data_IF_261188923741
#
_entry.id   IF_261188923741
#
_cell.length_a   1.000
_cell.length_b   1.000
_cell.length_c   1.000
_cell.angle_alpha   90.00
_cell.angle_beta   90.00
_cell.angle_gamma   90.00
#
_symmetry.space_group_name_H-M   'P 1'
#
loop_
_entity.id
_entity.type
_entity.pdbx_description
1 polymer ?
#
# COMPACT_ATOMS: atom_id res chain seq x y z
N UNK A 1 4.57 8.60 2.16
CA UNK A 1 3.22 7.57 2.13
C UNK A 1 2.17 8.17 0.97
N UNK A 2 2.02 9.13 0.78
CA UNK A 2 1.21 9.61 0.44
C UNK A 2 1.89 9.96 -1.51
N UNK A 3 2.77 9.61 -1.78
CA UNK A 3 3.05 9.75 -3.52
C UNK A 3 2.76 8.37 -4.01
N UNK A 4 3.25 7.38 -3.08
CA UNK A 4 3.00 5.97 -2.99
C UNK A 4 1.55 5.52 -3.29
N UNK A 5 0.89 6.22 -2.75
CA UNK A 5 -0.65 6.31 -2.36
C UNK A 5 -1.01 6.74 -4.16
N UNK A 6 -0.43 7.66 -4.24
CA UNK A 6 -0.85 8.45 -5.71
C UNK A 6 -0.75 7.58 -6.87
N UNK A 7 0.88 6.74 -6.76
CA UNK A 7 1.06 6.31 -8.02
C UNK A 7 -0.12 4.97 -7.96
N UNK A 8 -0.16 4.34 -6.94
CA UNK A 8 -1.14 3.58 -6.77
C UNK A 8 -2.87 3.66 -7.35
N UNK A 9 -3.07 4.77 -7.13
CA UNK A 9 -4.53 5.36 -7.69
C UNK A 9 -4.18 5.67 -9.27
N UNK A 10 -3.15 6.14 -9.84
CA UNK A 10 -3.25 6.31 -11.18
C UNK A 10 -2.98 5.35 -12.43
N UNK A 11 -2.29 4.11 -11.66
CA UNK A 11 -2.38 2.74 -11.89
C UNK A 11 -3.86 2.53 -11.76
N UNK A 12 -4.50 1.91 -10.86
CA UNK A 12 -5.76 1.73 -10.78
C UNK A 12 -6.66 2.27 -11.79
N UNK A 13 -6.34 3.92 -12.07
CA UNK A 13 -7.32 4.10 -12.69
C UNK A 13 -7.44 4.75 -14.62
N UNK A 14 -5.92 3.78 -15.15
CA UNK A 14 -5.95 3.89 -16.14
C UNK A 14 -5.99 2.49 -16.57
N UNK A 15 -6.10 1.71 -17.72
CA UNK A 15 -5.92 0.45 -18.44
C UNK A 15 -5.04 0.41 -19.67
N UNK A 16 -4.22 2.24 -19.72
CA UNK A 16 -3.63 1.99 -20.82
C UNK A 16 -2.02 1.73 -20.49
N UNK A 17 -1.46 0.86 -21.08
CA UNK A 17 -0.19 0.34 -20.84
C UNK A 17 0.82 1.89 -20.58
N UNK A 18 0.54 2.75 -21.76
CA UNK A 18 1.37 3.55 -21.81
C UNK A 18 1.78 4.81 -20.48
N UNK A 19 0.57 4.62 -20.34
CA UNK A 19 0.06 5.97 -19.29
C UNK A 19 0.57 5.35 -17.19
N UNK A 20 0.37 3.90 -17.61
CA UNK A 20 1.05 3.08 -16.25
C UNK A 20 2.37 3.28 -16.53
N UNK A 21 3.25 2.49 -17.56
CA UNK A 21 4.66 2.94 -17.63
C UNK A 21 4.83 4.75 -16.98
N UNK A 22 4.13 5.54 -17.73
CA UNK A 22 4.56 6.77 -17.37
C UNK A 22 4.69 7.35 -16.11
N UNK A 23 3.74 6.78 -15.19
CA UNK A 23 3.24 7.54 -13.61
C UNK A 23 4.39 6.72 -13.08
N UNK A 24 4.23 4.83 -13.15
CA UNK A 24 5.91 4.61 -12.96
C UNK A 24 7.08 4.93 -13.15
N UNK A 25 7.60 5.16 -14.40
CA UNK A 25 8.88 5.90 -14.14
C UNK A 25 8.51 7.40 -13.50
N UNK A 26 7.90 7.98 -13.88
CA UNK A 26 7.77 10.06 -13.05
C UNK A 26 7.67 9.43 -11.70
N UNK A 27 7.29 8.60 -10.93
CA UNK A 27 7.55 8.05 -9.51
C UNK A 27 8.96 7.70 -9.35
N UNK A 28 9.60 6.63 -10.29
CA UNK A 28 11.21 6.43 -9.76
C UNK A 28 11.77 7.47 -10.23
N UNK A 29 11.67 8.51 -11.06
CA UNK A 29 12.41 9.76 -11.00
C UNK A 29 12.51 10.55 -9.96
N UNK A 30 11.36 10.36 -9.45
CA UNK A 30 10.82 11.56 -8.45
C UNK A 30 11.58 11.36 -6.79
N UNK A 31 11.12 10.27 -6.65
CA UNK A 31 11.08 9.74 -5.26
C UNK A 31 13.04 8.86 -5.09
N UNK A 32 13.46 8.85 -3.77
CA UNK A 32 14.54 8.59 -2.93
C UNK A 32 14.91 7.05 -3.69
N UNK A 33 16.34 6.31 -3.64
CA UNK A 33 16.35 5.10 -3.73
C UNK A 33 15.62 4.03 -3.19
N UNK A 34 15.68 4.35 -2.13
CA UNK A 34 14.94 3.52 -0.74
C UNK A 34 13.47 3.30 -1.18
N UNK A 35 12.69 4.12 -1.55
CA UNK A 35 11.31 4.33 -1.51
C UNK A 35 11.17 3.83 -3.29
N UNK A 36 11.79 3.63 -3.75
CA UNK A 36 11.79 3.26 -5.15
C UNK A 36 12.23 1.92 -4.93
N UNK A 37 12.75 1.38 -4.56
CA UNK A 37 12.94 -0.06 -4.15
C UNK A 37 11.52 -0.71 -3.34
N UNK A 38 11.27 -0.20 -2.45
CA UNK A 38 9.61 -0.66 -1.87
C UNK A 38 8.86 -0.81 -2.99
N UNK A 39 8.90 0.57 -3.86
CA UNK A 39 7.62 0.85 -4.55
C UNK A 39 8.04 -0.91 -5.87
N UNK A 40 9.24 -0.29 -6.36
CA UNK A 40 9.43 -1.62 -7.42
C UNK A 40 9.37 -3.43 -6.38
N UNK A 41 9.13 -3.44 -5.42
CA UNK A 41 9.13 -4.88 -4.80
C UNK A 41 7.61 -5.03 -5.02
N UNK A 42 6.74 -4.44 -4.73
CA UNK A 42 5.15 -4.62 -4.53
C UNK A 42 4.62 -4.33 -5.91
N UNK A 43 5.17 -3.67 -7.04
CA UNK A 43 4.69 -3.64 -8.29
C UNK A 43 5.01 -5.02 -8.73
N UNK A 44 6.21 -5.57 -8.77
CA UNK A 44 6.73 -6.64 -9.21
C UNK A 44 5.94 -7.74 -8.86
N UNK A 45 5.00 -7.83 -8.18
CA UNK A 45 4.56 -8.60 -7.02
C UNK A 45 4.77 -9.19 -5.91
N UNK A 46 5.65 -8.46 -5.31
CA UNK A 46 6.20 -8.73 -3.99
C UNK A 46 5.36 -8.96 -3.08
N UNK A 47 4.76 -9.54 -2.24
CA UNK A 47 3.93 -9.65 -0.88
C UNK A 47 4.45 -9.81 0.53
N UNK A 48 4.31 -8.43 1.02
CA UNK A 48 4.52 -8.85 2.60
C UNK A 48 3.86 -9.92 2.74
N UNK A 49 4.62 -10.79 3.85
CA UNK A 49 3.47 -12.11 4.99
C UNK A 49 2.66 -10.71 5.65
N UNK A 50 1.47 -11.50 5.60
CA UNK A 50 0.34 -10.68 6.11
C UNK A 50 0.73 -10.51 8.03
N UNK A 51 0.93 -9.43 8.14
CA UNK A 51 1.54 -8.82 9.22
C UNK A 51 0.31 -8.40 10.65
N UNK A 52 -1.15 -8.44 10.32
CA UNK A 52 -2.03 -8.32 10.89
C UNK A 52 -2.53 -9.47 10.51
N UNK A 53 -3.56 -10.28 11.25
CA UNK A 53 -5.51 -11.16 11.44
C UNK A 53 -6.35 -9.99 10.36
N UNK A 54 -6.74 -10.36 9.99
CA UNK A 54 -7.72 -9.91 9.04
C UNK A 54 -9.18 -9.82 9.93
N UNK A 55 -9.18 -10.81 11.34
CA UNK A 55 -10.45 -10.39 12.21
C UNK A 55 -9.51 -9.45 12.69
N UNK A 56 -8.27 -9.22 13.79
CA UNK A 56 -8.12 -7.85 14.15
C UNK A 56 -8.04 -6.95 13.54
N UNK A 57 -7.74 -6.53 12.44
CA UNK A 57 -8.29 -5.73 11.48
C UNK A 57 -9.79 -5.03 11.54
N UNK A 58 -10.60 -6.18 11.43
CA UNK A 58 -12.27 -5.77 11.68
C UNK A 58 -12.27 -5.00 12.86
N UNK A 59 -12.28 -6.25 13.81
CA UNK A 59 -12.70 -5.45 15.85
C UNK A 59 -11.71 -3.87 15.34
N UNK A 60 -10.91 -3.83 14.99
CA UNK A 60 -9.99 -2.40 15.23
C UNK A 60 -10.91 -1.72 14.60
N UNK A 61 -11.50 -1.87 13.78
CA UNK A 61 -12.11 -0.55 12.88
C UNK A 61 -13.10 -0.24 13.44
N UNK A 62 -13.91 -1.49 12.99
CA UNK A 62 -15.38 -1.56 14.13
C UNK A 62 -15.06 -0.57 14.84
N UNK A 63 -14.33 -0.89 16.15
CA UNK A 63 -14.38 -0.14 17.64
C UNK A 63 -14.15 1.41 16.95
N UNK A 64 -13.03 1.87 15.97
CA UNK A 64 -12.91 2.86 15.84
C UNK A 64 -13.98 4.14 14.91
N UNK A 65 -14.70 3.06 14.50
CA UNK A 65 -16.07 4.01 13.28
C UNK A 65 -17.30 3.78 14.53
N UNK A 66 -17.10 3.47 15.71
CA UNK A 66 -18.01 3.28 16.34
C UNK A 66 -19.35 2.25 15.96
N UNK A 67 -19.06 1.74 15.47
CA UNK A 67 -20.08 0.49 14.48
C UNK A 67 -20.50 -0.56 15.32
N UNK A 68 -21.48 -1.44 15.39
CA UNK A 68 -22.40 -2.42 15.59
C UNK A 68 -21.61 -3.47 14.96
N UNK A 69 -21.15 -4.82 15.05
CA UNK A 69 -20.70 -5.62 14.27
C UNK A 69 -21.79 -5.86 13.26
N UNK A 70 -22.91 -6.43 13.43
CA UNK A 70 -23.91 -6.22 12.46
C UNK A 70 -23.87 -4.96 11.10
N UNK A 71 -23.46 -3.94 11.14
CA UNK A 71 -23.85 -2.55 10.76
C UNK A 71 -22.16 -2.87 9.68
N UNK A 72 -21.17 -3.35 10.26
CA UNK A 72 -19.22 -3.22 9.68
C UNK A 72 -19.85 -4.94 8.45
N UNK A 73 -20.33 -5.48 8.93
CA UNK A 73 -20.36 -6.85 8.02
C UNK A 73 -21.38 -6.44 6.71
N UNK A 74 -22.69 -5.53 7.06
CA UNK A 74 -23.20 -5.33 6.27
C UNK A 74 -22.40 -3.81 4.87
N UNK A 75 -21.68 -2.80 5.44
CA UNK A 75 -20.96 -2.43 4.80
C UNK A 75 -20.01 -3.21 4.09
N UNK A 76 -19.32 -4.27 4.91
CA UNK A 76 -17.94 -5.47 3.91
C UNK A 76 -18.75 -6.19 2.94
N UNK A 77 -19.97 -6.83 3.09
CA UNK A 77 -21.12 -7.21 1.76
C UNK A 77 -21.29 -6.21 1.14
N UNK A 78 -21.62 -5.11 1.54
CA UNK A 78 -21.60 -4.40 -0.06
C UNK A 78 -20.40 -3.93 -0.92
N UNK A 79 -19.15 -3.86 -0.23
CA UNK A 79 -17.96 -3.20 -0.72
C UNK A 79 -17.42 -4.24 -1.19
N UNK A 80 -17.36 -5.49 -0.66
CA UNK A 80 -16.62 -6.52 -0.67
C UNK A 80 -15.13 -6.73 -0.85
N UNK A 81 -14.50 -5.48 -0.41
CA UNK A 81 -12.67 -5.38 0.21
C UNK A 81 -12.71 -5.28 1.26
N UNK A 82 -11.85 -5.53 2.67
CA UNK A 82 -12.00 -5.59 3.60
C UNK A 82 -10.68 -4.21 3.73
N UNK A 83 -9.84 -3.96 2.89
CA UNK A 83 -9.18 -2.51 3.39
C UNK A 83 -10.14 -1.68 2.62
N UNK A 84 -11.30 -1.59 1.66
CA UNK A 84 -11.80 -0.93 1.26
C UNK A 84 -12.87 -0.09 2.13
N UNK A 85 -13.44 -1.43 2.86
CA UNK A 85 -14.34 -1.12 3.55
C UNK A 85 -13.97 -0.17 4.99
N UNK A 86 -12.75 -0.96 5.41
CA UNK A 86 -12.37 -0.16 6.44
C UNK A 86 -12.17 1.15 6.00
N UNK A 87 -11.18 1.64 4.30
CA UNK A 87 -11.05 2.92 4.64
C UNK A 87 -12.51 3.89 4.34
N UNK A 88 -13.17 3.39 3.92
CA UNK A 88 -14.66 3.62 3.73
C UNK A 88 -15.74 4.18 4.99
N UNK A 89 -15.89 3.56 5.92
CA UNK A 89 -16.14 3.35 7.59
C UNK A 89 -15.69 4.78 8.73
N UNK A 90 -14.12 4.70 8.37
CA UNK A 90 -13.55 5.59 9.68
C UNK A 90 -13.69 6.92 8.80
N UNK A 91 -13.69 8.03 9.97
CA UNK A 91 -13.64 9.00 9.63
C UNK A 91 -12.93 10.05 9.00
N UNK A 92 -12.97 11.05 8.22
CA UNK A 92 -11.88 11.77 7.79
C UNK A 92 -11.27 12.17 8.68
N UNK A 93 -9.65 12.19 8.88
CA UNK A 93 -9.09 12.89 9.37
C UNK A 93 -8.89 14.34 9.98
N UNK A 94 -8.81 14.57 11.44
CA UNK A 94 -9.34 16.27 11.99
C UNK A 94 -8.06 16.52 11.87
N UNK A 95 -7.95 17.19 10.42
CA UNK A 95 -6.96 18.17 10.07
C UNK A 95 -5.88 17.41 8.41
N UNK A 96 -5.29 18.07 8.09
CA UNK A 96 -4.69 18.00 6.78
C UNK A 96 -3.29 16.93 7.51
N UNK A 97 -4.12 15.49 6.75
CA UNK A 97 -2.74 14.51 6.74
C UNK A 97 -2.05 14.44 5.99
N UNK A 98 -1.25 15.49 5.77
CA UNK A 98 -0.16 15.14 5.11
C UNK A 98 1.23 14.81 5.82
N UNK A 99 1.13 13.26 5.68
CA UNK A 99 2.76 12.88 5.79
C UNK A 99 3.63 12.89 5.19
N UNK A 100 4.58 13.86 5.20
CA UNK A 100 6.07 14.17 4.59
C UNK A 100 6.48 13.02 4.49
N UNK A 101 6.29 11.71 5.11
CA UNK A 101 6.74 10.73 5.35
C UNK A 101 7.15 9.80 3.84
N UNK A 102 8.08 9.77 3.46
CA UNK A 102 8.60 8.22 2.03
C UNK A 102 7.86 7.10 2.43
N UNK A 103 7.88 6.07 1.40
CA UNK A 103 7.34 4.96 1.68
C UNK A 103 8.44 4.21 2.77
N UNK A 104 9.83 4.35 2.26
CA UNK A 104 10.40 3.19 2.97
C UNK A 104 10.52 3.60 4.44
N UNK A 105 10.40 5.05 5.30
CA UNK A 105 10.00 5.46 6.24
C UNK A 105 9.31 4.77 6.84
N UNK A 106 7.87 4.85 5.58
CA UNK A 106 6.55 4.21 6.42
C UNK A 106 6.70 2.97 6.43
N UNK A 107 6.73 2.04 6.01
CA UNK A 107 7.34 0.67 5.92
C UNK A 107 8.03 0.56 6.79
N UNK A 108 9.41 1.24 7.83
CA UNK A 108 10.17 1.13 8.65
C UNK A 108 9.64 1.23 10.15
N UNK A 109 8.51 2.30 10.17
CA UNK A 109 8.03 3.02 11.24
C UNK A 109 6.62 2.45 11.49
N UNK A 110 5.42 2.18 10.28
CA UNK A 110 4.21 2.06 10.84
C UNK A 110 3.92 0.86 10.23
N UNK A 111 4.33 -0.11 8.93
CA UNK A 111 4.38 -1.62 8.65
C UNK A 111 5.23 -2.47 9.20
N UNK A 112 6.32 -2.35 9.20
CA UNK A 112 7.14 -3.68 9.65
C UNK A 112 6.73 -4.06 11.29
N UNK A 113 6.56 -3.04 11.81
CA UNK A 113 6.69 -3.03 13.25
C UNK A 113 5.65 -4.01 13.96
N UNK A 114 4.90 -4.32 13.03
CA UNK A 114 3.34 -4.97 13.08
C UNK A 114 4.06 -6.32 13.66
N UNK A 115 4.74 -7.20 12.90
CA UNK A 115 5.51 -8.48 13.26
C UNK A 115 5.67 -8.64 14.87
N UNK A 116 6.02 -7.63 15.58
CA UNK A 116 6.65 -7.22 17.25
C UNK A 116 5.49 -7.30 18.32
N UNK A 117 4.50 -6.99 17.26
CA UNK A 117 3.19 -6.42 18.42
C UNK A 117 2.10 -7.68 18.76
N UNK A 118 1.45 -7.48 20.24
CA UNK A 118 0.75 -8.65 20.58
C UNK A 118 -0.66 -7.04 19.82
N UNK A 119 -1.96 -8.35 20.24
CA UNK A 119 -3.14 -7.93 19.60
C UNK A 119 -3.38 -6.58 20.19
N UNK A 120 -3.44 -6.16 21.58
CA UNK A 120 -3.37 -5.14 22.18
C UNK A 120 -2.93 -4.01 21.30
N UNK A 121 -1.69 -3.89 21.32
CA UNK A 121 -0.51 -3.19 20.60
C UNK A 121 -0.81 -2.80 19.55
N UNK A 122 -1.38 -3.69 18.60
CA UNK A 122 -1.60 -3.88 17.24
C UNK A 122 -3.04 -3.15 17.21
N UNK A 123 -3.69 -3.08 17.81
CA UNK A 123 -5.00 -2.24 17.82
C UNK A 123 -5.05 -0.72 17.66
N UNK A 124 -3.97 -0.75 18.84
CA UNK A 124 -3.54 0.78 19.23
C UNK A 124 -2.80 1.38 17.87
N UNK A 125 -1.61 0.82 17.36
CA UNK A 125 -0.88 0.98 15.83
C UNK A 125 -1.90 1.20 14.92
N UNK A 126 -3.26 0.35 14.89
CA UNK A 126 -4.09 0.64 13.59
C UNK A 126 -5.01 1.82 13.86
N UNK A 127 -5.50 2.51 15.17
CA UNK A 127 -6.13 3.40 14.86
C UNK A 127 -5.18 4.73 14.91
N UNK A 128 -4.03 4.81 15.84
CA UNK A 128 -2.80 5.84 15.03
C UNK A 128 -2.49 6.05 14.00
N UNK A 129 -1.82 4.60 13.42
CA UNK A 129 -2.08 4.98 11.80
C UNK A 129 -3.22 5.48 10.99
N UNK A 130 -4.38 4.71 11.16
CA UNK A 130 -5.57 5.20 10.38
C UNK A 130 -5.62 6.82 10.81
N UNK A 131 -5.89 7.22 12.00
CA UNK A 131 -6.06 8.64 12.17
C UNK A 131 -4.64 9.95 11.37
N UNK A 132 -3.70 9.34 11.16
CA UNK A 132 -2.74 9.66 10.19
C UNK A 132 -2.85 10.29 8.69
N UNK A 133 -4.02 9.06 8.36
CA UNK A 133 -4.20 9.07 6.93
C UNK A 133 -5.38 9.32 6.20
N UNK A 134 -5.11 9.76 5.01
CA UNK A 134 -6.79 9.70 4.07
C UNK A 134 -7.17 8.49 3.97
N UNK A 135 -8.64 8.85 3.20
CA UNK A 135 -9.18 7.28 3.07
C UNK A 135 -8.82 6.45 1.97
N UNK A 136 -7.86 7.41 0.94
CA UNK A 136 -7.04 5.77 -0.08
C UNK A 136 -5.60 5.83 0.60
N UNK A 137 -5.11 6.84 1.25
CA UNK A 137 -3.81 6.33 2.35
C UNK A 137 -4.27 5.12 2.88
N UNK A 138 -5.27 5.01 3.40
CA UNK A 138 -5.87 3.53 4.59
C UNK A 138 -5.81 2.59 3.88
N UNK A 139 -6.52 2.84 2.78
CA UNK A 139 -6.41 1.91 1.51
C UNK A 139 -5.61 1.20 1.37
N UNK A 140 -4.72 1.57 1.07
CA UNK A 140 -3.64 0.96 0.46
C UNK A 140 -2.42 1.03 1.44
N UNK A 141 -2.53 1.50 2.77
CA UNK A 141 -2.00 1.02 4.02
C UNK A 141 -2.92 -0.18 4.31
N UNK A 142 -4.18 -0.80 4.54
CA UNK A 142 -4.28 -2.04 4.50
C UNK A 142 -3.75 -2.90 3.91
N UNK A 143 -4.06 -3.00 2.59
CA UNK A 143 -3.76 -3.67 1.72
C UNK A 143 -1.91 -3.91 1.80
N UNK A 144 -0.89 -3.10 2.62
CA UNK A 144 0.19 -3.43 2.57
C UNK A 144 0.35 -4.91 4.11
N UNK A 145 -0.69 -3.81 4.75
CA UNK A 145 -0.57 -5.09 6.04
C UNK A 145 -1.06 -6.76 5.96
N UNK A 146 -1.96 -6.39 5.13
CA UNK A 146 -2.73 -8.03 4.27
C UNK A 146 -2.17 -8.73 3.18
N UNK A 147 -0.76 -7.95 2.71
CA UNK A 147 -0.39 -8.71 1.86
C UNK A 147 -1.20 -8.92 -0.02
N UNK A 148 -2.59 -7.83 0.33
CA UNK A 148 -3.82 -8.10 -0.73
C UNK A 148 -3.18 -7.33 -1.76
N UNK A 149 -2.09 -6.18 -1.69
CA UNK A 149 -2.46 -5.01 -2.98
C UNK A 149 -1.76 -5.94 -4.54
N UNK A 150 -2.91 -6.35 -5.05
CA UNK A 150 -2.79 -6.49 -6.57
C UNK A 150 -3.36 -4.82 -7.43
N UNK A 151 -2.01 -4.78 -8.47
CA UNK A 151 -2.21 -3.09 -9.17
C UNK A 151 -2.47 -3.66 -10.46
N UNK A 152 -2.76 -4.80 -10.97
CA UNK A 152 -3.07 -5.01 -12.50
C UNK A 152 -1.89 -4.51 -13.01
N UNK A 153 -0.40 -4.39 -12.79
CA UNK A 153 0.56 -4.13 -13.26
C UNK A 153 1.48 -5.89 -13.77
N UNK A 154 2.02 -6.12 -14.52
CA UNK A 154 2.81 -7.02 -15.33
C UNK A 154 4.33 -6.44 -14.75
N UNK A 155 5.23 -7.87 -13.76
CA UNK A 155 6.85 -7.55 -13.77
C UNK A 155 7.34 -7.20 -15.12
N UNK A 156 6.87 -7.40 -16.36
CA UNK A 156 7.50 -7.25 -17.08
C UNK A 156 7.07 -5.13 -17.44
N UNK A 157 6.32 -4.70 -17.83
CA UNK A 157 5.53 -3.26 -17.39
C UNK A 157 6.75 -2.74 -16.31
N UNK A 158 6.76 -3.15 -15.25
CA UNK A 158 7.86 -2.61 -14.34
C UNK A 158 9.43 -2.24 -14.32
N UNK A 159 9.83 -3.62 -14.84
CA UNK A 159 11.07 -3.54 -15.59
C UNK A 159 11.34 -2.64 -16.54
N UNK A 160 10.42 -2.47 -17.29
CA UNK A 160 10.49 -1.30 -18.78
C UNK A 160 10.18 0.48 -18.14
N UNK A 161 9.36 0.71 -16.95
CA UNK A 161 9.44 1.77 -16.56
C UNK A 161 11.06 1.77 -15.99
N UNK A 162 11.61 1.03 -14.92
CA UNK A 162 12.57 1.14 -14.61
C UNK A 162 13.90 1.05 -15.58
N UNK A 163 13.98 0.64 -16.57
CA UNK A 163 14.83 0.77 -17.90
C UNK A 163 14.83 2.32 -18.12
N UNK A 164 13.53 2.88 -18.72
CA UNK A 164 12.91 4.17 -18.96
C UNK A 164 13.53 5.40 -18.15
N UNK A 165 13.67 5.03 -16.68
CA UNK A 165 13.67 5.86 -15.50
C UNK A 165 14.86 6.24 -15.43
N UNK A 166 16.01 4.40 -15.19
CA UNK A 166 17.61 4.37 -15.14
C UNK A 166 18.37 4.54 -16.41
N UNK A 167 17.74 4.12 -17.41
CA UNK A 167 18.60 4.49 -18.60
C UNK A 167 19.76 3.00 -18.98
N UNK A 168 19.29 1.90 -18.26
CA UNK A 168 19.70 0.59 -18.18
C UNK A 168 18.60 -0.26 -18.97
N UNK A 169 19.61 -1.35 -19.86
CA UNK A 169 18.34 -2.32 -20.13
C UNK A 169 17.84 -3.32 -19.81
N UNK A 170 16.58 -3.04 -19.78
CA UNK A 170 15.72 -3.52 -19.06
C UNK A 170 15.82 -4.98 -18.94
N UNK A 171 16.33 -5.81 -19.82
CA UNK A 171 17.28 -7.12 -19.55
C UNK A 171 18.12 -7.39 -18.88
N UNK A 172 19.36 -6.63 -18.30
CA UNK A 172 20.00 -6.22 -17.22
C UNK A 172 19.14 -6.38 -16.32
N UNK A 173 18.33 -6.02 -16.12
CA UNK A 173 17.57 -5.19 -14.58
C UNK A 173 17.34 -6.85 -14.05
N UNK A 174 16.35 -7.24 -15.13
CA UNK A 174 16.00 -8.27 -14.70
C UNK A 174 16.50 -9.80 -15.05
N UNK A 175 17.98 -9.65 -15.26
CA UNK A 175 18.76 -10.66 -14.81
C UNK A 175 19.33 -10.10 -12.91
N UNK A 176 19.38 -9.03 -12.68
CA UNK A 176 19.76 -8.75 -11.25
C UNK A 176 18.56 -8.94 -9.93
N UNK A 177 17.72 -8.78 -10.68
CA UNK A 177 16.15 -8.78 -9.84
C UNK A 177 16.19 -10.26 -9.72
N UNK A 178 16.24 -11.25 -10.61
CA UNK A 178 16.35 -12.48 -10.56
C UNK A 178 17.29 -13.41 -9.56
N UNK A 179 18.44 -12.59 -9.71
CA UNK A 179 19.28 -12.93 -8.88
C UNK A 179 19.20 -12.77 -7.15
N UNK A 180 18.69 -12.03 -6.76
CA UNK A 180 18.47 -11.30 -5.71
C UNK A 180 16.98 -12.00 -4.61
N UNK A 181 16.47 -12.93 -5.34
CA UNK A 181 15.60 -14.16 -5.01
C UNK A 181 16.00 -15.69 -4.84
N UNK A 182 17.03 -16.04 -4.83
CA UNK A 182 18.00 -17.16 -4.79
C UNK A 182 18.40 -17.30 -3.51
#
# INVERSE_FOLDING_TARGET
MERFASLIAALDRSNATLDKVAAMRAYLLSEPAADCAWAVYFLAGGKPQALVPTRLMREAARDAAGLTEWLFDECYQAVGDLAETIALVLPDPKGSAHTDVGLAQWMQQHVLPFRALDAIAARTALAECWAMLDSWQRFVFNKLLTGGLRLGVSRQLVLRALGEASGVDARLIAQQIGRAHV
#
